data_IF_792440453302
#
_entry.id   IF_792440453302
#
_cell.length_a   1.000
_cell.length_b   1.000
_cell.length_c   1.000
_cell.angle_alpha   90.00
_cell.angle_beta   90.00
_cell.angle_gamma   90.00
#
_symmetry.space_group_name_H-M   'P 1'
#
loop_
_entity.id
_entity.type
_entity.pdbx_description
1 polymer ?
#
# COMPACT_ATOMS: atom_id res chain seq x y z
N UNK A 1 26.14 -73.28 27.65
CA UNK A 1 24.93 -72.57 27.76
C UNK A 1 25.53 -71.05 27.00
N UNK A 2 25.70 -70.93 25.78
CA UNK A 2 25.90 -69.72 25.07
C UNK A 2 25.81 -69.98 23.57
N UNK A 3 25.33 -70.72 22.71
CA UNK A 3 24.78 -70.84 21.52
C UNK A 3 23.18 -70.50 21.31
N UNK A 4 22.49 -70.34 22.11
CA UNK A 4 21.08 -70.23 21.90
C UNK A 4 20.70 -69.20 21.70
N UNK A 5 21.13 -67.63 22.33
CA UNK A 5 20.80 -66.51 22.59
C UNK A 5 21.61 -65.92 21.33
N UNK A 6 22.06 -66.18 20.04
CA UNK A 6 22.13 -65.32 18.93
C UNK A 6 21.81 -65.50 17.59
N UNK A 7 20.67 -66.61 17.96
CA UNK A 7 20.00 -67.00 16.91
C UNK A 7 17.91 -65.91 16.44
N UNK A 8 18.10 -65.54 18.03
CA UNK A 8 16.83 -65.26 18.04
C UNK A 8 16.88 -63.34 17.97
N UNK A 9 17.99 -62.53 17.74
CA UNK A 9 18.29 -61.01 17.61
C UNK A 9 18.49 -60.75 16.23
N UNK A 10 18.25 -62.07 14.76
CA UNK A 10 18.70 -62.15 13.39
C UNK A 10 17.28 -62.23 13.19
N UNK A 11 15.87 -62.57 13.59
CA UNK A 11 15.12 -63.14 13.29
C UNK A 11 14.00 -61.60 13.29
N UNK A 12 14.60 -60.60 14.52
CA UNK A 12 13.56 -59.32 14.63
C UNK A 12 14.19 -58.39 13.85
N UNK A 13 14.91 -58.25 13.38
CA UNK A 13 15.74 -57.21 12.39
C UNK A 13 15.52 -57.39 11.07
N UNK A 14 14.58 -58.90 10.61
CA UNK A 14 14.37 -58.62 9.35
C UNK A 14 13.09 -58.45 9.10
N UNK A 15 11.91 -58.60 10.64
CA UNK A 15 10.18 -58.15 10.43
C UNK A 15 9.95 -56.85 10.22
N UNK A 16 11.27 -55.45 10.30
CA UNK A 16 10.62 -54.44 10.74
C UNK A 16 11.12 -53.55 9.45
N UNK A 17 12.03 -54.03 8.32
CA UNK A 17 11.58 -53.36 7.22
C UNK A 17 10.56 -53.62 6.34
N UNK A 18 9.68 -54.77 6.54
CA UNK A 18 8.62 -55.22 5.19
C UNK A 18 7.40 -54.11 5.72
N UNK A 19 6.80 -53.42 6.90
CA UNK A 19 6.04 -52.44 7.06
C UNK A 19 6.14 -50.87 6.62
N UNK A 20 6.77 -50.52 6.32
CA UNK A 20 7.12 -48.91 5.77
C UNK A 20 7.29 -48.55 4.16
N UNK A 21 6.97 -50.00 3.38
CA UNK A 21 7.12 -49.64 1.86
C UNK A 21 5.56 -49.14 1.53
N UNK A 22 4.74 -49.13 2.11
CA UNK A 22 3.13 -49.09 1.23
C UNK A 22 2.41 -47.86 1.55
N UNK A 23 2.88 -46.70 1.99
CA UNK A 23 2.53 -45.36 2.09
C UNK A 23 2.89 -44.37 1.51
N UNK A 24 3.39 -44.39 0.80
CA UNK A 24 4.00 -43.29 -0.37
C UNK A 24 4.16 -43.17 -1.80
N UNK A 25 2.73 -43.59 -1.81
CA UNK A 25 2.33 -43.05 -3.45
C UNK A 25 1.56 -42.48 -4.16
N UNK A 26 1.83 -41.08 -4.76
CA UNK A 26 1.33 -39.86 -5.15
C UNK A 26 1.39 -38.74 -4.61
N UNK A 27 2.68 -37.78 -4.39
CA UNK A 27 3.28 -36.98 -4.55
C UNK A 27 4.13 -37.10 -5.66
N UNK A 28 3.75 -36.06 -6.99
CA UNK A 28 4.64 -36.25 -8.42
C UNK A 28 5.24 -35.02 -7.99
N UNK A 29 6.58 -35.33 -6.99
CA UNK A 29 7.85 -33.98 -7.11
C UNK A 29 8.32 -33.86 -8.50
N UNK A 30 7.80 -32.76 -9.59
CA UNK A 30 8.66 -32.61 -10.54
C UNK A 30 10.20 -32.12 -10.34
N UNK A 31 11.06 -33.00 -9.91
CA UNK A 31 12.48 -32.25 -9.76
C UNK A 31 13.53 -32.17 -11.07
N UNK A 32 13.79 -30.79 -11.14
CA UNK A 32 14.23 -30.62 -12.28
C UNK A 32 15.75 -30.03 -11.71
N UNK A 33 16.84 -30.89 -11.12
CA UNK A 33 17.77 -30.66 -10.50
C UNK A 33 18.84 -30.18 -11.64
N UNK A 34 19.48 -29.00 -11.60
CA UNK A 34 20.33 -28.56 -12.10
C UNK A 34 21.68 -28.25 -11.18
N UNK A 35 22.61 -29.39 -10.66
CA UNK A 35 23.39 -29.01 -10.27
C UNK A 35 24.57 -27.86 -10.16
N UNK A 36 24.52 -26.58 -10.20
CA UNK A 36 25.62 -25.86 -9.94
C UNK A 36 25.82 -24.87 -8.16
N UNK A 37 26.54 -24.92 -7.56
CA UNK A 37 26.36 -24.56 -6.33
C UNK A 37 25.33 -23.57 -5.64
N UNK A 38 24.38 -23.18 -6.47
CA UNK A 38 23.56 -22.03 -5.86
C UNK A 38 22.17 -22.99 -4.90
N UNK A 39 21.62 -22.14 -4.23
CA UNK A 39 20.98 -22.29 -3.36
C UNK A 39 19.32 -22.68 -4.38
N UNK A 40 19.43 -23.90 -3.32
CA UNK A 40 17.92 -25.21 -4.01
C UNK A 40 16.70 -23.73 -4.21
N UNK A 41 16.24 -23.77 -5.30
CA UNK A 41 14.94 -22.81 -6.17
C UNK A 41 13.49 -24.52 -5.74
N UNK A 42 12.92 -24.11 -4.63
CA UNK A 42 11.62 -24.56 -4.51
C UNK A 42 10.60 -24.31 -4.80
N UNK A 43 9.69 -24.92 -5.77
CA UNK A 43 8.24 -24.53 -6.40
C UNK A 43 7.22 -25.44 -6.09
N UNK A 44 6.36 -24.46 -5.32
CA UNK A 44 4.59 -24.51 -5.09
C UNK A 44 3.82 -24.29 -5.67
N UNK A 45 2.63 -25.17 -5.91
CA UNK A 45 1.36 -24.30 -6.62
C UNK A 45 0.27 -24.55 -6.15
N UNK A 46 -0.92 -24.19 -6.08
CA UNK A 46 -1.87 -23.87 -5.09
C UNK A 46 -2.69 -24.42 -5.41
N UNK A 47 -2.60 -24.90 -6.94
CA UNK A 47 -3.94 -26.35 -7.24
C UNK A 47 -2.97 -27.69 -6.19
N UNK A 48 -2.17 -28.15 -6.04
CA UNK A 48 -1.86 -29.22 -5.42
C UNK A 48 -2.18 -29.10 -4.47
N UNK A 49 -2.70 -28.29 -3.57
CA UNK A 49 -3.71 -28.23 -1.92
C UNK A 49 -4.99 -28.09 -2.18
N UNK A 50 -5.48 -27.91 -3.58
CA UNK A 50 -6.76 -28.38 -3.08
C UNK A 50 -7.64 -26.63 -4.03
N UNK A 51 -6.59 -25.61 -4.67
CA UNK A 51 -7.32 -24.62 -4.84
C UNK A 51 -7.79 -24.90 -6.37
N UNK A 52 -9.30 -24.58 -6.43
CA UNK A 52 -10.06 -24.37 -7.71
C UNK A 52 -9.92 -23.84 -8.53
N UNK A 53 -10.01 -22.05 -8.20
CA UNK A 53 -9.60 -21.61 -9.20
C UNK A 53 -10.72 -20.75 -10.16
N UNK A 54 -11.98 -21.45 -9.60
CA UNK A 54 -13.58 -21.78 -10.35
C UNK A 54 -13.95 -20.12 -10.48
N UNK A 55 -14.10 -19.29 -9.56
CA UNK A 55 -14.45 -18.43 -8.97
C UNK A 55 -16.13 -18.49 -8.07
N UNK A 56 -16.19 -19.52 -7.38
CA UNK A 56 -17.06 -20.19 -6.90
C UNK A 56 -16.77 -20.33 -5.28
N UNK A 57 -16.05 -21.70 -5.68
CA UNK A 57 -15.31 -22.45 -4.86
C UNK A 57 -14.59 -21.73 -3.35
N UNK A 58 -14.51 -22.02 -2.37
CA UNK A 58 -13.94 -21.05 -1.26
C UNK A 58 -12.45 -21.46 -1.13
N UNK A 59 -11.49 -20.96 -1.71
CA UNK A 59 -10.17 -21.48 -2.04
C UNK A 59 -9.30 -21.09 -0.71
N UNK A 60 -9.98 -19.91 0.09
CA UNK A 60 -9.23 -19.52 1.19
C UNK A 60 -8.10 -20.57 2.23
N UNK A 61 -8.87 -21.67 2.57
CA UNK A 61 -7.78 -22.70 2.86
C UNK A 61 -7.22 -23.56 2.04
N UNK A 62 -7.17 -23.70 0.90
CA UNK A 62 -6.29 -24.15 -0.26
C UNK A 62 -5.11 -23.33 -0.16
N UNK A 63 -5.09 -21.85 -0.32
CA UNK A 63 -4.21 -20.96 -0.43
C UNK A 63 -3.09 -20.28 1.12
N UNK A 64 -4.07 -20.17 1.81
CA UNK A 64 -3.26 -20.99 3.56
C UNK A 64 -2.43 -22.16 3.89
N UNK A 65 -2.98 -23.49 3.06
CA UNK A 65 -2.35 -24.24 3.23
C UNK A 65 -0.77 -24.53 2.74
N UNK A 66 -0.82 -24.03 1.28
CA UNK A 66 0.27 -23.95 0.23
C UNK A 66 0.99 -22.63 0.78
N UNK A 67 0.82 -21.45 1.46
CA UNK A 67 1.49 -20.51 2.01
C UNK A 67 2.37 -21.46 2.83
N UNK A 68 1.66 -22.40 4.06
CA UNK A 68 2.41 -22.91 5.17
C UNK A 68 3.74 -23.22 4.87
N UNK A 69 3.04 -24.22 4.05
CA UNK A 69 4.18 -24.95 3.29
C UNK A 69 5.43 -23.91 2.70
N UNK A 70 4.97 -23.25 1.75
CA UNK A 70 6.36 -22.97 0.97
C UNK A 70 7.09 -21.78 2.05
N UNK A 71 5.94 -21.25 3.30
CA UNK A 71 6.82 -20.57 4.41
C UNK A 71 7.95 -21.65 5.37
N UNK A 72 7.65 -22.18 4.99
CA UNK A 72 7.88 -23.58 5.87
C UNK A 72 9.40 -24.41 5.28
N UNK A 73 9.56 -23.99 3.94
CA UNK A 73 10.48 -24.43 2.97
C UNK A 73 11.78 -23.50 3.37
N UNK A 74 12.90 -23.64 3.62
CA UNK A 74 14.51 -23.75 3.23
C UNK A 74 14.28 -22.84 1.97
N UNK A 75 15.76 -22.11 1.65
CA UNK A 75 16.39 -21.27 0.39
C UNK A 75 15.34 -20.64 -0.34
N UNK A 76 15.72 -20.63 -1.73
CA UNK A 76 14.89 -19.89 -2.41
C UNK A 76 13.57 -20.37 -2.97
N UNK A 77 12.29 -20.14 -2.38
CA UNK A 77 10.52 -20.63 -2.45
C UNK A 77 9.90 -19.76 -3.54
N UNK A 78 9.27 -20.13 -4.22
CA UNK A 78 8.19 -19.44 -5.34
C UNK A 78 6.84 -20.11 -5.14
N UNK A 79 5.84 -19.59 -4.26
CA UNK A 79 4.37 -20.23 -4.05
C UNK A 79 3.54 -19.60 -5.44
N UNK A 80 2.93 -20.27 -6.15
CA UNK A 80 2.67 -19.56 -7.52
C UNK A 80 1.00 -20.22 -7.18
N UNK A 81 0.47 -19.05 -7.56
CA UNK A 81 -1.44 -18.94 -7.79
C UNK A 81 -1.64 -19.12 -9.16
N UNK A 82 -1.34 -20.01 -10.09
CA UNK A 82 -1.52 -19.90 -11.59
C UNK A 82 -2.90 -19.29 -12.06
N UNK A 83 -3.25 -19.39 -13.47
CA UNK A 83 -4.30 -18.73 -14.18
C UNK A 83 -5.86 -19.41 -13.67
N UNK A 84 -6.76 -18.46 -13.18
CA UNK A 84 -8.02 -18.81 -12.46
C UNK A 84 -8.47 -17.75 -11.81
N UNK A 85 -9.79 -18.05 -11.17
CA UNK A 85 -10.61 -16.80 -10.11
C UNK A 85 -10.52 -17.57 -8.97
N UNK A 86 -9.85 -17.47 -7.60
CA UNK A 86 -9.76 -17.71 -6.52
C UNK A 86 -10.61 -16.86 -5.86
N UNK A 87 -12.00 -17.80 -5.25
CA UNK A 87 -12.73 -16.75 -4.26
C UNK A 87 -12.25 -16.83 -3.02
N UNK A 88 -11.89 -15.86 -2.49
CA UNK A 88 -11.39 -16.42 -0.88
C UNK A 88 -11.84 -15.39 0.03
N UNK A 89 -11.89 -15.40 1.04
CA UNK A 89 -12.22 -14.51 2.62
C UNK A 89 -10.96 -14.01 3.25
N UNK A 90 -10.98 -13.76 4.25
CA UNK A 90 -9.78 -13.36 5.19
C UNK A 90 -8.71 -14.00 4.84
N UNK A 91 -7.62 -13.78 4.86
CA UNK A 91 -6.46 -14.46 4.58
C UNK A 91 -5.25 -13.66 5.06
N UNK A 92 -4.33 -14.85 5.85
CA UNK A 92 -3.33 -14.67 6.33
C UNK A 92 -2.39 -14.83 5.97
N UNK A 93 -1.24 -14.22 5.71
CA UNK A 93 0.01 -15.07 4.91
C UNK A 93 1.31 -14.27 5.83
N UNK A 94 0.95 -15.01 6.99
CA UNK A 94 1.95 -14.70 8.27
C UNK A 94 3.66 -15.13 8.13
N UNK A 95 4.86 -14.42 8.46
CA UNK A 95 5.79 -15.27 8.59
C UNK A 95 6.18 -15.86 10.50
N UNK A 96 7.01 -15.68 10.80
CA UNK A 96 8.31 -15.94 10.27
C UNK A 96 8.45 -17.20 9.22
N UNK A 97 9.23 -17.06 8.06
CA UNK A 97 9.24 -17.86 6.71
C UNK A 97 10.85 -18.82 7.15
N UNK A 98 11.17 -19.62 6.86
CA UNK A 98 12.21 -20.30 6.25
C UNK A 98 12.88 -20.02 5.24
N UNK A 99 12.21 -19.48 3.67
CA UNK A 99 12.89 -19.20 2.72
C UNK A 99 13.90 -17.91 3.12
N UNK A 100 14.66 -18.11 2.65
CA UNK A 100 15.83 -16.99 2.51
C UNK A 100 14.72 -15.77 1.28
N UNK A 101 14.66 -16.03 0.69
CA UNK A 101 13.56 -15.73 -0.25
C UNK A 101 12.36 -16.11 -0.81
N UNK A 102 11.07 -15.71 -0.48
CA UNK A 102 9.89 -16.45 -0.83
C UNK A 102 9.66 -15.26 -1.85
N UNK A 103 8.90 -15.74 -2.79
CA UNK A 103 7.76 -15.89 -3.99
C UNK A 103 6.66 -16.22 -3.69
N UNK A 104 5.67 -15.00 -3.79
CA UNK A 104 4.05 -15.27 -4.12
C UNK A 104 3.81 -15.00 -5.68
N UNK A 105 3.46 -15.54 -6.31
CA UNK A 105 3.50 -15.46 -7.65
C UNK A 105 2.26 -15.38 -7.82
N UNK A 106 1.51 -14.37 -8.11
CA UNK A 106 -0.27 -14.29 -8.62
C UNK A 106 -0.08 -14.50 -10.03
N UNK A 107 -0.99 -15.08 -10.58
CA UNK A 107 -0.80 -15.32 -12.15
C UNK A 107 -2.42 -15.49 -12.45
N UNK A 108 -3.38 -16.04 -11.72
CA UNK A 108 -4.84 -15.63 -11.44
C UNK A 108 -5.30 -14.25 -10.75
N UNK A 109 -6.36 -14.31 -10.62
CA UNK A 109 -7.46 -13.36 -9.99
C UNK A 109 -7.68 -14.12 -8.31
N UNK A 110 -7.23 -13.05 -7.78
CA UNK A 110 -7.91 -13.50 -5.76
C UNK A 110 -9.05 -12.55 -5.99
N UNK A 111 -9.86 -13.28 -6.12
CA UNK A 111 -11.31 -12.37 -5.72
C UNK A 111 -12.20 -12.32 -4.45
N UNK A 112 -12.45 -11.21 -3.67
CA UNK A 112 -12.94 -11.35 -2.31
C UNK A 112 -14.37 -11.76 -2.46
N UNK A 113 -14.50 -12.14 -1.02
CA UNK A 113 -16.20 -12.24 -0.46
C UNK A 113 -16.73 -11.03 -0.29
N UNK A 114 -18.31 -10.75 -0.60
CA UNK A 114 -18.92 -9.70 -0.90
C UNK A 114 -19.62 -9.30 0.24
N UNK A 115 -19.61 -10.45 1.26
CA UNK A 115 -20.41 -10.44 2.85
C UNK A 115 -19.19 -9.86 3.76
N UNK A 116 -19.95 -8.74 4.38
CA UNK A 116 -18.99 -7.68 4.94
C UNK A 116 -18.74 -8.38 6.44
N UNK A 117 -19.80 -9.24 6.85
CA UNK A 117 -19.60 -10.17 8.30
C UNK A 117 -18.43 -10.82 8.47
N UNK A 118 -17.89 -11.38 7.53
CA UNK A 118 -16.42 -12.38 7.41
C UNK A 118 -15.34 -11.59 7.50
N UNK A 119 -15.55 -10.17 7.25
CA UNK A 119 -14.26 -9.44 7.74
C UNK A 119 -13.42 -8.75 8.83
N UNK A 120 -12.42 -8.67 9.38
CA UNK A 120 -12.35 -7.58 10.04
C UNK A 120 -11.81 -6.67 9.50
N UNK A 121 -10.78 -5.69 9.68
CA UNK A 121 -10.22 -4.85 9.29
C UNK A 121 -9.41 -5.07 7.72
N UNK A 122 -8.85 -6.18 7.14
CA UNK A 122 -8.06 -6.51 6.24
C UNK A 122 -9.27 -7.57 5.51
N UNK A 123 -8.53 -7.79 4.41
CA UNK A 123 -8.94 -8.81 3.32
C UNK A 123 -7.44 -10.03 3.12
N UNK A 124 -6.50 -9.12 2.86
CA UNK A 124 -5.30 -10.00 2.83
C UNK A 124 -4.04 -9.46 3.84
N UNK A 125 -3.72 -10.19 4.57
CA UNK A 125 -2.56 -9.75 4.99
C UNK A 125 -1.16 -10.39 4.89
N UNK A 126 -0.06 -9.70 4.51
CA UNK A 126 1.26 -10.41 3.97
C UNK A 126 1.83 -9.63 5.59
N UNK A 127 2.72 -10.55 6.24
CA UNK A 127 3.03 -9.90 7.76
C UNK A 127 4.08 -10.62 8.23
N UNK A 128 5.00 -10.02 8.92
CA UNK A 128 6.19 -10.45 9.51
C UNK A 128 6.81 -11.29 8.63
N UNK A 129 7.10 -11.02 7.53
CA UNK A 129 8.25 -11.88 6.28
C UNK A 129 9.63 -10.81 6.26
N UNK A 130 10.18 -11.69 6.11
CA UNK A 130 11.72 -11.00 5.21
C UNK A 130 11.83 -11.39 4.51
N UNK A 131 11.92 -10.49 2.99
CA UNK A 131 12.75 -11.24 1.63
C UNK A 131 11.22 -11.65 1.24
N UNK A 132 10.20 -10.68 1.23
CA UNK A 132 8.56 -11.37 0.39
C UNK A 132 9.08 -10.82 -0.95
N UNK A 133 8.76 -11.22 -1.89
CA UNK A 133 8.42 -10.54 -3.25
C UNK A 133 6.97 -11.40 -4.16
N UNK A 134 6.07 -10.27 -3.79
CA UNK A 134 4.31 -10.49 -4.09
C UNK A 134 4.46 -9.50 -5.84
N UNK A 135 4.56 -11.00 -6.76
CA UNK A 135 4.86 -10.69 -8.19
C UNK A 135 3.17 -10.78 -9.26
N UNK A 136 3.00 -10.46 -9.82
CA UNK A 136 2.04 -10.22 -10.63
C UNK A 136 2.56 -10.62 -12.00
N UNK A 137 2.12 -11.52 -12.49
CA UNK A 137 2.17 -12.31 -13.85
C UNK A 137 0.64 -12.26 -14.54
N UNK A 138 0.09 -11.09 -14.81
CA UNK A 138 -1.87 -10.75 -14.59
C UNK A 138 -2.00 -10.96 -13.56
N UNK A 139 -1.61 -10.68 -12.40
CA UNK A 139 -2.18 -11.15 -11.23
C UNK A 139 -3.06 -9.74 -10.89
N UNK A 140 -4.34 -10.26 -9.87
CA UNK A 140 -5.07 -9.14 -9.99
C UNK A 140 -5.85 -9.58 -8.67
N UNK A 141 -5.80 -8.46 -7.71
CA UNK A 141 -6.50 -8.46 -6.59
C UNK A 141 -7.76 -7.67 -7.00
N UNK A 142 -8.91 -8.32 -6.72
CA UNK A 142 -10.13 -7.81 -6.67
C UNK A 142 -11.11 -7.89 -5.47
N UNK A 143 -11.31 -6.94 -4.89
CA UNK A 143 -12.12 -6.53 -3.71
C UNK A 143 -13.14 -6.49 -3.94
N UNK A 144 -13.78 -6.30 -4.82
CA UNK A 144 -15.46 -7.05 -4.63
C UNK A 144 -16.11 -5.08 -3.75
N UNK A 145 -15.55 -4.35 -4.09
CA UNK A 145 -15.82 -3.21 -3.48
C UNK A 145 -17.38 -2.38 -3.37
N UNK A 146 -17.90 -2.83 -5.03
CA UNK A 146 -19.06 -2.18 -4.87
C UNK A 146 -20.32 -2.53 -4.09
N UNK A 147 -20.31 -3.96 -3.59
CA UNK A 147 -21.42 -4.62 -2.70
C UNK A 147 -21.21 -3.63 -1.15
N UNK A 148 -19.83 -2.95 -0.81
CA UNK A 148 -19.88 -2.48 0.34
C UNK A 148 -19.52 -1.30 0.57
N UNK A 149 -19.21 -0.39 -0.62
CA UNK A 149 -19.50 1.16 -0.55
C UNK A 149 -20.26 1.69 -0.33
N UNK A 150 -21.80 1.55 0.03
CA UNK A 150 -23.19 1.67 0.45
C UNK A 150 -23.19 1.70 1.98
N UNK A 151 -22.02 0.72 2.25
CA UNK A 151 -21.80 0.82 4.05
C UNK A 151 -20.77 1.82 4.67
N UNK A 152 -20.57 2.50 3.98
CA UNK A 152 -19.14 3.63 4.49
C UNK A 152 -19.73 4.63 4.63
N UNK A 153 -19.36 4.66 6.06
CA UNK A 153 -20.35 5.84 6.51
C UNK A 153 -18.78 6.58 7.27
N UNK A 154 -17.35 6.61 6.84
CA UNK A 154 -16.72 6.97 7.71
C UNK A 154 -16.42 8.56 7.05
N UNK A 155 -16.70 8.93 5.37
CA UNK A 155 -16.64 10.12 4.45
C UNK A 155 -17.26 11.01 5.72
N UNK A 156 -18.58 10.75 6.51
CA UNK A 156 -19.78 11.45 7.49
C UNK A 156 -19.53 11.79 8.63
N UNK A 157 -18.87 10.69 8.99
CA UNK A 157 -19.43 10.26 10.50
C UNK A 157 -17.93 10.19 11.02
N UNK A 158 -17.28 10.36 12.15
CA UNK A 158 -15.89 10.25 13.08
C UNK A 158 -16.03 8.94 13.48
N UNK A 159 -17.30 8.14 13.84
CA UNK A 159 -17.05 7.02 15.12
C UNK A 159 -17.53 6.00 13.72
N UNK A 160 -17.64 5.62 12.22
CA UNK A 160 -17.43 4.84 11.58
C UNK A 160 -16.62 3.53 11.78
N UNK A 161 -17.24 2.27 11.69
CA UNK A 161 -16.40 1.51 11.29
C UNK A 161 -16.18 1.69 10.04
N UNK A 162 -14.73 1.29 9.52
CA UNK A 162 -13.80 0.99 8.46
C UNK A 162 -14.19 -0.11 7.98
N UNK A 163 -14.27 0.06 6.29
CA UNK A 163 -14.31 -1.13 5.38
C UNK A 163 -12.89 -1.86 5.55
N UNK A 164 -12.93 -3.24 5.00
CA UNK A 164 -11.54 -3.91 4.80
C UNK A 164 -10.66 -3.32 4.09
N UNK A 165 -9.47 -2.89 4.26
CA UNK A 165 -8.45 -2.84 3.26
C UNK A 165 -8.45 -4.25 2.21
N UNK A 166 -7.55 -4.07 0.99
CA UNK A 166 -7.68 -5.03 0.55
C UNK A 166 -6.77 -5.74 0.83
N UNK A 167 -4.80 -5.23 0.80
CA UNK A 167 -4.20 -6.16 0.87
C UNK A 167 -3.54 -5.08 1.99
N UNK A 168 -2.75 -5.34 3.18
CA UNK A 168 -2.13 -5.17 3.86
C UNK A 168 -0.78 -5.57 4.11
N UNK A 169 0.26 -5.00 4.22
CA UNK A 169 1.80 -5.66 4.34
C UNK A 169 1.96 -4.76 6.01
N UNK A 170 2.37 -5.71 7.05
CA UNK A 170 2.58 -5.28 7.90
C UNK A 170 3.97 -6.30 8.74
N UNK A 171 4.41 -5.21 9.51
CA UNK A 171 6.04 -5.69 10.36
C UNK A 171 6.87 -6.30 8.89
N UNK A 172 6.70 -6.40 7.78
CA UNK A 172 7.74 -6.88 6.78
C UNK A 172 8.88 -6.15 7.14
N UNK A 173 10.05 -6.73 6.48
CA UNK A 173 11.57 -6.60 5.97
C UNK A 173 11.36 -7.00 4.71
N UNK A 174 12.27 -6.00 3.76
CA UNK A 174 13.21 -5.77 2.30
C UNK A 174 12.05 -7.05 1.29
N UNK A 175 10.76 -6.12 1.37
CA UNK A 175 9.73 -6.81 0.15
C UNK A 175 9.89 -5.88 -1.10
N UNK A 176 9.49 -6.62 -1.84
CA UNK A 176 8.93 -6.25 -3.07
C UNK A 176 7.90 -6.43 -3.70
N UNK A 177 6.78 -5.41 -4.01
CA UNK A 177 5.36 -5.91 -4.36
C UNK A 177 5.50 -5.12 -6.00
N UNK A 178 5.62 -5.87 -6.75
CA UNK A 178 5.54 -5.55 -8.52
C UNK A 178 4.32 -6.24 -9.46
N UNK A 179 4.48 -5.51 -10.66
CA UNK A 179 3.32 -6.02 -11.85
C UNK A 179 2.16 -6.63 -11.29
N UNK A 180 1.53 -5.71 -10.19
CA UNK A 180 0.03 -6.44 -9.96
C UNK A 180 -1.02 -5.52 -10.11
N UNK A 181 -2.24 -5.58 -10.44
CA UNK A 181 -3.22 -4.98 -10.56
C UNK A 181 -4.45 -5.34 -8.92
N UNK A 182 -4.79 -4.09 -8.58
CA UNK A 182 -5.90 -3.79 -7.91
C UNK A 182 -6.98 -3.15 -8.51
N UNK A 183 -8.11 -3.84 -7.77
CA UNK A 183 -9.31 -2.83 -8.57
C UNK A 183 -10.19 -3.34 -7.53
N UNK A 184 -11.34 -2.18 -7.83
CA UNK A 184 -12.33 -2.14 -6.56
C UNK A 184 -12.29 -2.61 -5.13
N UNK A 185 -11.21 -1.93 -4.22
CA UNK A 185 -11.31 -1.97 -2.97
C UNK A 185 -12.20 -1.89 -2.01
N UNK A 186 -13.00 -2.63 -1.12
CA UNK A 186 -13.47 -1.86 0.22
C UNK A 186 -12.99 -0.48 0.88
N UNK A 187 -12.11 -0.23 0.76
CA UNK A 187 -11.53 0.42 1.63
C UNK A 187 -9.96 1.07 0.72
N UNK A 188 -9.35 1.08 1.77
CA UNK A 188 -7.34 1.52 0.69
C UNK A 188 -7.20 -0.09 -0.09
N UNK A 189 -6.98 0.38 -1.18
CA UNK A 189 -6.30 -1.24 -1.85
C UNK A 189 -4.76 -1.41 -1.34
N UNK A 190 -3.62 -0.86 -0.89
CA UNK A 190 -2.72 -1.25 -0.06
C UNK A 190 -2.70 -0.60 0.62
N UNK A 191 -2.00 -1.25 1.76
CA UNK A 191 -1.93 -0.70 3.03
C UNK A 191 -0.19 -0.57 3.78
N UNK A 192 0.64 -0.14 3.93
CA UNK A 192 1.92 -0.53 4.52
C UNK A 192 1.92 0.38 5.82
N UNK A 193 2.12 -1.27 6.70
CA UNK A 193 2.41 -0.44 8.17
C UNK A 193 3.77 -1.38 8.91
N UNK A 194 3.96 -0.37 9.85
CA UNK A 194 5.42 -0.94 10.23
C UNK A 194 6.17 -1.64 9.43
N UNK A 195 6.56 -1.35 7.87
CA UNK A 195 7.14 -2.06 7.08
C UNK A 195 8.93 -1.26 7.08
N UNK A 196 9.94 -2.31 6.88
CA UNK A 196 11.77 -1.70 6.81
C UNK A 196 11.51 -2.02 5.34
N UNK A 197 12.10 -0.78 4.24
CA UNK A 197 12.73 -1.12 2.92
C UNK A 197 11.84 -2.20 2.27
N UNK A 198 10.36 -1.04 1.92
CA UNK A 198 9.57 -2.29 0.51
C UNK A 198 9.85 -1.14 -0.74
N UNK A 199 9.22 -2.50 -1.06
CA UNK A 199 9.19 -1.57 -2.77
C UNK A 199 8.08 -1.71 -3.45
N UNK A 200 7.47 -0.62 -4.23
CA UNK A 200 6.09 -0.84 -5.09
C UNK A 200 6.26 -0.63 -6.52
N UNK A 201 6.22 -1.24 -7.40
CA UNK A 201 6.71 -1.03 -8.09
C UNK A 201 6.01 -1.56 -9.48
N UNK A 202 5.51 -0.69 -10.95
CA UNK A 202 4.90 -1.65 -11.96
C UNK A 202 3.12 -1.38 -11.48
N UNK A 203 2.24 -1.18 -10.49
CA UNK A 203 1.27 -1.27 -10.38
C UNK A 203 0.38 -0.84 -10.79
N UNK A 204 -0.91 -1.57 -11.03
CA UNK A 204 -2.31 -0.88 -11.82
C UNK A 204 -3.18 -0.62 -10.51
N UNK A 205 -3.59 0.42 -10.22
CA UNK A 205 -4.57 0.46 -9.08
C UNK A 205 -5.80 1.38 -9.10
N UNK A 206 -7.12 0.60 -9.39
CA UNK A 206 -8.25 1.38 -10.11
C UNK A 206 -9.51 0.82 -9.20
N UNK A 207 -10.21 1.95 -9.19
CA UNK A 207 -11.23 1.69 -8.64
C UNK A 207 -12.52 3.18 -9.20
N UNK A 208 -13.65 3.23 -9.20
CA UNK A 208 -14.40 4.14 -9.43
C UNK A 208 -14.14 5.47 -8.55
N UNK A 209 -14.23 6.57 -9.07
CA UNK A 209 -14.27 8.33 -8.97
C UNK A 209 -14.59 8.33 -8.10
N UNK A 210 -16.02 7.54 -7.81
CA UNK A 210 -16.79 8.19 -6.84
C UNK A 210 -16.52 6.95 -5.10
N UNK A 211 -15.97 6.13 -5.45
CA UNK A 211 -16.09 4.92 -4.25
C UNK A 211 -14.82 5.90 -3.20
N UNK A 212 -15.73 5.71 -1.95
CA UNK A 212 -15.29 5.92 -0.63
C UNK A 212 -13.65 5.57 -0.39
N UNK A 213 -12.96 6.22 -0.27
CA UNK A 213 -12.19 5.99 1.21
C UNK A 213 -11.10 5.26 -0.05
N UNK A 214 -11.05 4.95 -1.04
CA UNK A 214 -10.29 3.82 -1.62
C UNK A 214 -8.93 4.09 -2.13
N UNK A 215 -8.23 4.54 -1.58
CA UNK A 215 -6.78 5.15 -1.30
C UNK A 215 -6.13 3.95 -1.92
N UNK A 216 -5.12 4.17 -3.03
CA UNK A 216 -4.57 3.82 -3.84
C UNK A 216 -3.29 3.30 -2.81
N UNK A 217 -2.34 3.86 -2.47
CA UNK A 217 -1.49 3.07 -1.83
C UNK A 217 -1.78 3.93 0.10
N UNK A 218 -1.84 3.18 1.45
CA UNK A 218 -1.69 4.10 2.33
C UNK A 218 -0.48 3.66 3.20
N UNK A 219 0.00 4.51 3.70
CA UNK A 219 1.77 4.21 4.02
C UNK A 219 1.76 4.72 5.17
N UNK A 220 1.81 4.04 6.72
CA UNK A 220 2.37 4.59 7.80
C UNK A 220 3.81 3.54 8.60
N UNK A 221 3.88 4.19 9.62
CA UNK A 221 4.95 3.80 10.26
C UNK A 221 5.92 3.29 9.65
N UNK A 222 6.13 3.24 8.57
CA UNK A 222 7.07 2.55 7.88
C UNK A 222 8.61 3.31 7.29
N UNK A 223 9.52 2.21 7.31
CA UNK A 223 10.54 2.88 6.28
C UNK A 223 10.98 3.21 5.25
N UNK A 224 11.90 4.02 4.20
CA UNK A 224 12.22 3.10 3.58
C UNK A 224 11.52 2.57 2.80
N UNK A 225 10.35 3.39 2.31
CA UNK A 225 9.30 2.90 1.05
C UNK A 225 9.88 3.43 -0.31
N UNK A 226 9.71 2.54 -1.26
CA UNK A 226 9.77 3.14 -2.59
C UNK A 226 8.70 2.71 -3.21
N UNK A 227 8.43 3.80 -4.09
CA UNK A 227 6.54 3.90 -5.05
C UNK A 227 7.42 4.28 -6.41
N UNK A 228 7.17 3.29 -7.42
CA UNK A 228 7.69 3.82 -8.81
C UNK A 228 6.65 2.99 -9.82
N UNK A 229 6.61 4.11 -11.19
CA UNK A 229 6.07 3.23 -12.71
C UNK A 229 4.33 2.47 -12.15
N UNK A 230 3.43 3.64 -11.33
CA UNK A 230 2.62 3.05 -10.52
C UNK A 230 1.34 4.45 -11.75
N UNK A 231 0.51 3.57 -11.23
CA UNK A 231 -0.80 3.80 -12.41
C UNK A 231 -1.88 3.50 -11.60
N UNK A 232 -2.42 4.73 -10.60
CA UNK A 232 -3.39 5.22 -9.36
C UNK A 232 -4.80 5.96 -10.29
N UNK A 233 -5.93 5.36 -10.28
CA UNK A 233 -7.58 5.68 -10.42
C UNK A 233 -8.36 5.45 -9.29
N UNK A 234 -8.88 5.72 -8.25
CA UNK A 234 -9.58 5.74 -7.16
C UNK A 234 -10.34 7.40 -6.82
N UNK A 235 -11.53 7.08 -6.15
CA UNK A 235 -12.16 8.10 -5.25
C UNK A 235 -11.82 8.62 -3.75
N UNK A 236 -10.58 7.89 -3.95
CA UNK A 236 -9.83 8.77 -2.58
C UNK A 236 -8.67 9.35 -2.54
N UNK A 237 -7.68 9.67 -2.26
CA UNK A 237 -6.05 9.66 -2.41
C UNK A 237 -5.06 8.53 -2.92
N UNK A 238 -4.52 9.01 -3.62
CA UNK A 238 -3.84 8.34 -4.52
C UNK A 238 -3.06 7.53 -3.77
N UNK A 239 -2.14 8.56 -3.37
CA UNK A 239 -1.27 7.76 -2.08
C UNK A 239 -1.11 8.77 -0.80
N UNK A 240 -1.05 8.38 0.31
CA UNK A 240 -1.99 9.10 1.57
C UNK A 240 -0.27 8.28 2.10
N UNK A 241 0.08 9.53 2.88
CA UNK A 241 1.17 9.00 3.97
C UNK A 241 0.83 9.67 5.04
N UNK A 242 0.72 8.37 6.01
CA UNK A 242 0.66 8.76 7.88
C UNK A 242 1.49 8.98 8.55
N UNK A 243 1.29 8.98 9.79
CA UNK A 243 2.08 9.50 10.62
C UNK A 243 3.54 8.50 10.56
N UNK A 244 4.80 8.83 11.41
CA UNK A 244 5.70 7.95 11.65
C UNK A 244 6.40 7.37 10.42
N UNK A 245 6.52 8.22 9.63
CA UNK A 245 6.89 7.42 8.19
C UNK A 245 8.17 8.46 8.29
N UNK A 246 9.62 7.43 7.42
CA UNK A 246 10.85 8.19 7.33
C UNK A 246 11.25 7.56 5.97
N UNK A 247 12.15 8.10 5.36
CA UNK A 247 12.86 8.35 4.21
C UNK A 247 11.70 7.49 2.94
N UNK A 248 10.95 8.11 2.37
CA UNK A 248 10.32 7.79 1.58
C UNK A 248 10.52 8.51 0.01
N UNK A 249 10.24 7.44 -0.89
CA UNK A 249 10.62 8.47 -2.46
C UNK A 249 9.79 7.28 -3.56
N UNK A 250 8.99 8.35 -4.24
CA UNK A 250 7.61 8.29 -5.25
C UNK A 250 8.15 8.78 -6.28
N UNK A 251 8.05 8.17 -7.52
CA UNK A 251 8.35 8.54 -8.56
C UNK A 251 7.54 7.80 -9.81
N UNK A 252 7.48 8.70 -10.56
CA UNK A 252 6.39 8.12 -12.05
C UNK A 252 5.54 7.59 -11.63
N UNK A 253 4.62 8.46 -11.31
CA UNK A 253 3.45 8.03 -10.84
C UNK A 253 2.16 8.72 -11.74
N UNK A 254 1.68 8.26 -12.25
CA UNK A 254 0.13 8.93 -12.68
C UNK A 254 -0.95 8.77 -11.88
N UNK A 255 -1.22 9.63 -11.23
CA UNK A 255 -2.90 9.52 -10.53
C UNK A 255 -4.00 10.42 -11.12
N UNK A 256 -4.58 9.55 -11.05
CA UNK A 256 -6.26 10.58 -11.81
C UNK A 256 -7.10 9.16 -12.43
N UNK A 257 -8.30 9.65 -11.54
CA UNK A 257 -8.79 10.13 -10.69
C UNK A 257 -8.99 9.76 -9.50
N UNK A 258 -9.16 10.80 -8.43
CA UNK A 258 -9.53 10.69 -7.13
C UNK A 258 -8.85 12.24 -6.12
N UNK A 259 -8.39 12.30 -5.52
CA UNK A 259 -8.24 12.72 -4.38
C UNK A 259 -6.67 13.25 -4.41
N UNK A 260 -5.79 13.14 -5.56
CA UNK A 260 -4.28 13.11 -5.20
C UNK A 260 -3.71 12.92 -4.23
N UNK A 261 -2.13 13.17 -4.18
CA UNK A 261 -1.46 12.76 -3.24
C UNK A 261 -1.28 13.30 -1.66
N UNK A 262 -1.57 12.95 -0.70
CA UNK A 262 -1.59 13.48 0.66
C UNK A 262 -0.78 13.12 1.40
N UNK A 263 0.35 14.28 2.17
CA UNK A 263 0.76 13.76 3.39
C UNK A 263 -0.43 14.44 4.37
N UNK A 264 -0.52 13.02 5.23
CA UNK A 264 -1.71 13.32 6.07
C UNK A 264 -2.42 12.43 6.30
N UNK A 265 -3.90 12.80 6.29
CA UNK A 265 -4.01 13.46 7.71
C UNK A 265 -2.86 12.92 9.04
N UNK A 266 -2.79 14.24 9.32
CA UNK A 266 -1.77 14.06 10.86
C UNK A 266 -2.31 14.98 11.64
N UNK A 267 -1.90 14.40 13.04
CA UNK A 267 -2.29 15.24 14.21
C UNK A 267 -3.43 14.64 14.81
N UNK A 268 -4.19 13.54 14.54
CA UNK A 268 -5.38 12.97 15.33
C UNK A 268 -5.45 12.17 16.16
N UNK A 269 -4.27 11.28 16.25
CA UNK A 269 -4.23 10.75 17.66
C UNK A 269 -3.38 11.06 18.20
N UNK A 270 -3.24 10.52 19.64
CA UNK A 270 -2.50 10.79 20.94
C UNK A 270 -1.17 9.49 20.18
N UNK A 271 0.25 9.97 20.49
CA UNK A 271 1.46 9.38 20.14
C UNK A 271 1.68 9.15 18.62
N UNK A 272 1.14 10.03 17.62
CA UNK A 272 1.47 10.06 16.19
C UNK A 272 3.38 10.53 16.02
N UNK A 273 3.43 10.15 15.57
CA UNK A 273 4.84 9.93 15.37
C UNK A 273 5.61 10.86 14.19
N UNK A 274 6.66 11.08 14.12
CA UNK A 274 6.38 12.45 13.13
C UNK A 274 6.65 11.53 11.52
N UNK A 275 6.77 12.88 10.12
CA UNK A 275 7.07 12.65 9.26
C UNK A 275 8.02 12.92 8.82
N UNK A 276 9.37 12.42 8.09
CA UNK A 276 10.68 13.14 7.66
C UNK A 276 11.03 12.15 6.13
N UNK A 277 11.85 13.23 5.84
CA UNK A 277 12.75 13.05 4.19
C UNK A 277 11.75 12.09 3.34
N UNK A 278 10.77 12.90 2.96
CA UNK A 278 9.65 12.34 1.64
C UNK A 278 9.86 13.31 0.52
N UNK A 279 10.60 12.30 -0.62
CA UNK A 279 10.74 12.93 -1.89
C UNK A 279 9.70 11.87 -2.88
N UNK A 280 9.47 13.42 -3.49
CA UNK A 280 8.20 12.80 -4.84
C UNK A 280 8.89 13.29 -5.72
N UNK A 281 8.93 12.68 -6.89
CA UNK A 281 9.23 13.57 -8.00
C UNK A 281 7.95 12.70 -9.68
N UNK A 282 8.51 13.26 -10.64
CA UNK A 282 8.13 13.18 -11.90
C UNK A 282 6.67 12.55 -12.08
N UNK A 283 5.66 13.50 -11.27
CA UNK A 283 4.21 12.62 -10.94
C UNK A 283 3.25 13.48 -12.18
N UNK A 284 2.33 13.12 -12.78
CA UNK A 284 1.02 13.48 -13.46
C UNK A 284 -0.03 12.74 -12.71
N UNK A 285 -0.91 14.03 -12.27
CA UNK A 285 -2.31 14.34 -11.88
C UNK A 285 -3.61 14.72 -12.83
N UNK A 286 -4.08 14.22 -13.25
CA UNK A 286 -5.04 14.11 -14.27
C UNK A 286 -6.86 14.43 -14.01
N UNK A 287 -7.31 15.70 -13.92
CA UNK A 287 -8.86 15.25 -12.98
C UNK A 287 -9.02 14.82 -11.78
N UNK A 288 -7.98 15.43 -10.88
CA UNK A 288 -8.26 14.81 -8.83
C UNK A 288 -8.51 16.43 -8.62
N UNK A 289 -9.45 15.98 -7.13
CA UNK A 289 -9.31 16.82 -6.69
C UNK A 289 -7.90 17.97 -5.99
N UNK A 290 -7.32 17.25 -5.68
CA UNK A 290 -5.77 17.86 -5.16
C UNK A 290 -4.77 17.35 -6.26
N UNK A 291 -3.72 18.21 -6.36
CA UNK A 291 -2.39 17.67 -6.49
C UNK A 291 -1.36 17.63 -5.91
N UNK A 292 -0.69 18.11 -4.83
CA UNK A 292 0.04 17.68 -3.63
C UNK A 292 -0.91 18.22 -2.18
N UNK A 293 -1.01 17.75 -1.73
CA UNK A 293 -1.94 18.56 -0.14
C UNK A 293 -1.18 17.76 1.13
N UNK A 294 -0.62 19.18 2.35
CA UNK A 294 -0.29 17.94 3.17
C UNK A 294 -1.45 18.71 4.09
N UNK A 295 -2.35 17.95 4.99
CA UNK A 295 -3.27 18.13 5.76
C UNK A 295 -3.02 17.68 7.32
N UNK A 296 -3.07 18.34 8.30
CA UNK A 296 -2.94 17.82 9.69
C UNK A 296 -4.82 18.63 10.39
N UNK A 297 -5.06 17.74 11.24
CA UNK A 297 -5.77 18.18 12.20
C UNK A 297 -5.64 18.95 12.80
N UNK A 298 -6.75 20.50 13.13
CA UNK A 298 -6.85 21.45 14.52
C UNK A 298 -7.32 20.27 16.02
N UNK A 299 -6.54 20.99 16.57
CA UNK A 299 -6.74 20.69 18.09
C UNK A 299 -5.99 19.48 18.27
N UNK A 300 -4.53 19.00 17.82
CA UNK A 300 -3.49 17.97 17.54
C UNK A 300 -3.53 17.82 19.34
N UNK A 301 -3.52 16.09 19.64
CA UNK A 301 -3.55 15.85 20.98
C UNK A 301 -2.38 15.68 21.10
N UNK A 302 -1.12 15.62 19.99
CA UNK A 302 0.20 15.76 20.94
C UNK A 302 1.08 16.48 19.68
N UNK A 303 2.29 16.88 19.55
CA UNK A 303 3.10 17.59 19.24
C UNK A 303 3.69 16.65 18.15
N UNK A 304 4.02 16.95 16.68
CA UNK A 304 4.49 16.19 15.94
C UNK A 304 5.28 17.01 15.25
N UNK A 305 6.38 16.57 14.01
CA UNK A 305 6.96 17.26 13.01
C UNK A 305 6.82 16.80 11.35
N UNK A 306 6.12 17.19 10.77
CA UNK A 306 6.02 16.80 9.32
C UNK A 306 7.14 18.17 8.73
N UNK A 307 8.77 17.37 7.97
CA UNK A 307 9.40 17.57 7.42
C UNK A 307 10.21 17.23 6.71
N UNK A 308 11.67 18.26 5.67
CA UNK A 308 12.45 17.41 4.86
C UNK A 308 11.59 16.98 3.65
N UNK A 309 10.86 17.76 3.31
CA UNK A 309 9.99 17.20 1.72
C UNK A 309 10.33 18.01 1.05
N UNK A 310 10.10 17.28 -0.39
CA UNK A 310 10.52 17.89 -1.88
C UNK A 310 9.61 17.12 -2.66
N UNK A 311 8.60 18.39 -3.34
CA UNK A 311 7.96 17.61 -4.35
C UNK A 311 8.37 18.35 -5.90
N UNK A 312 8.64 17.25 -6.34
CA UNK A 312 9.19 18.17 -7.83
C UNK A 312 8.96 17.40 -9.35
N UNK A 313 8.77 17.91 -10.43
CA UNK A 313 8.46 18.01 -11.67
C UNK A 313 7.00 17.30 -11.95
N UNK A 314 6.39 18.12 -10.98
CA UNK A 314 4.96 17.73 -11.58
C UNK A 314 4.07 18.33 -12.56
N UNK A 315 2.79 17.30 -12.75
CA UNK A 315 2.57 18.28 -14.12
C UNK A 315 0.81 18.22 -13.40
N UNK A 316 0.47 19.11 -13.35
CA UNK A 316 -1.39 19.40 -13.13
C UNK A 316 -1.94 19.30 -14.60
N UNK A 317 -2.72 18.31 -14.60
CA UNK A 317 -4.20 18.44 -15.70
C UNK A 317 -5.32 18.29 -15.23
N UNK A 318 -6.19 19.49 -15.07
CA UNK A 318 -7.40 20.25 -14.72
C UNK A 318 -7.68 19.39 -13.20
N UNK A 319 -6.41 20.02 -12.18
CA UNK A 319 -6.58 19.54 -10.78
C UNK A 319 -7.48 20.97 -10.17
N UNK A 320 -8.08 20.80 -9.05
CA UNK A 320 -8.79 21.01 -8.26
C UNK A 320 -7.89 22.23 -7.21
N UNK A 321 -7.09 21.74 -6.69
CA UNK A 321 -6.21 22.40 -6.33
C UNK A 321 -4.82 21.40 -5.99
N UNK A 322 -3.97 22.19 -7.20
CA UNK A 322 -2.96 21.84 -7.35
C UNK A 322 -1.91 21.92 -6.00
N UNK A 323 -1.68 22.91 -5.86
CA UNK A 323 -0.56 22.74 -4.46
C UNK A 323 -1.44 23.28 -2.98
N UNK A 324 -1.59 22.24 -2.33
CA UNK A 324 -2.41 22.56 -0.93
C UNK A 324 -1.23 22.39 0.51
N UNK A 325 -1.38 23.29 1.31
CA UNK A 325 -1.24 22.74 2.72
C UNK A 325 -2.73 23.34 3.56
N UNK A 326 -3.11 22.38 4.39
CA UNK A 326 -4.15 22.77 5.25
C UNK A 326 -4.02 22.21 6.30
N UNK A 327 -3.63 23.15 7.74
CA UNK A 327 -3.55 22.75 8.67
C UNK A 327 -4.94 22.83 9.55
N UNK A 328 -6.08 23.51 8.60
CA UNK A 328 -7.04 23.41 9.65
C UNK A 328 -8.57 22.41 8.90
N UNK A 329 -7.80 21.12 8.53
CA UNK A 329 -8.01 19.84 7.78
C UNK A 329 -9.29 19.22 9.18
N UNK A 330 -10.46 18.89 8.02
CA UNK A 330 -11.36 18.60 9.09
C UNK A 330 -12.45 18.21 8.02
N UNK A 331 -12.75 16.97 7.62
CA UNK A 331 -13.81 16.03 6.68
C UNK A 331 -15.35 16.45 7.04
N UNK A 332 -15.51 16.55 8.87
CA UNK A 332 -16.90 17.10 8.94
C UNK A 332 -17.29 18.01 9.28
N UNK A 333 -18.99 17.70 9.34
CA UNK A 333 -19.78 18.97 9.52
C UNK A 333 -19.68 19.45 10.67
N UNK A 334 -18.73 19.00 11.80
CA UNK A 334 -18.77 19.89 12.82
C UNK A 334 -17.48 20.36 13.65
N UNK A 335 -16.35 20.57 12.66
CA UNK A 335 -15.39 21.25 12.87
C UNK A 335 -15.13 22.77 13.38
N UNK A 336 -14.24 22.69 14.31
CA UNK A 336 -15.36 24.27 15.53
C UNK A 336 -13.94 24.86 15.32
N UNK A 337 -12.99 24.75 14.42
CA UNK A 337 -12.17 25.84 13.74
C UNK A 337 -11.43 26.98 14.77
N UNK A 338 -11.01 26.72 15.98
CA UNK A 338 -11.13 27.13 16.93
C UNK A 338 -9.46 26.89 17.22
N UNK A 339 -9.29 25.84 17.07
CA UNK A 339 -7.79 25.39 17.39
C UNK A 339 -6.47 25.02 16.53
N UNK A 340 -5.29 25.33 16.51
CA UNK A 340 -4.10 25.19 15.94
C UNK A 340 -3.81 23.61 15.77
N UNK A 341 -3.56 23.59 15.07
CA UNK A 341 -2.45 21.57 14.40
C UNK A 341 -0.97 22.16 15.28
N UNK A 342 -1.16 20.69 16.46
CA UNK A 342 0.08 20.61 17.04
C UNK A 342 1.14 19.92 15.99
N UNK A 343 0.82 19.75 14.78
CA UNK A 343 1.88 19.24 14.16
C UNK A 343 2.72 20.59 13.48
N UNK A 344 4.15 20.84 13.43
CA UNK A 344 4.99 21.66 13.08
C UNK A 344 5.50 21.25 11.24
N UNK A 345 5.44 22.23 10.43
CA UNK A 345 5.16 22.16 9.08
C UNK A 345 6.96 22.49 8.77
N UNK A 346 7.93 21.93 8.07
CA UNK A 346 8.92 22.74 8.14
C UNK A 346 10.34 22.08 6.78
N UNK A 347 10.56 22.80 5.91
CA UNK A 347 11.86 22.55 4.97
C UNK A 347 10.88 21.71 4.27
N UNK A 348 9.77 22.51 3.68
CA UNK A 348 8.92 21.77 2.39
C UNK A 348 9.01 22.72 1.08
N UNK A 349 9.56 22.05 0.23
CA UNK A 349 9.81 22.38 -1.34
C UNK A 349 9.30 21.78 -2.14
N UNK A 350 8.57 22.84 -3.17
CA UNK A 350 7.53 22.44 -3.84
C UNK A 350 8.64 23.51 -5.16
N UNK A 351 8.71 22.02 -6.57
CA UNK A 351 9.49 22.75 -7.38
C UNK A 351 8.74 22.09 -8.67
N UNK A 352 9.56 23.27 -9.73
CA UNK A 352 9.07 22.75 -11.15
C UNK A 352 7.18 22.08 -11.37
N UNK A 353 6.63 22.90 -10.92
CA UNK A 353 5.31 22.61 -10.82
C UNK A 353 4.53 23.21 -11.68
N UNK A 354 4.09 22.37 -12.63
CA UNK A 354 3.15 23.31 -13.77
C UNK A 354 2.09 22.63 -14.10
N UNK A 355 1.31 23.21 -15.10
CA UNK A 355 -0.49 22.69 -15.59
C UNK A 355 -1.06 23.70 -15.47
N UNK A 356 -2.55 23.16 -15.11
CA UNK A 356 -3.93 23.65 -15.49
C UNK A 356 -4.03 23.41 -13.75
N UNK A 357 -5.19 24.29 -13.10
CA UNK A 357 -6.37 24.13 -12.00
C UNK A 357 -7.45 24.31 -12.78
N UNK A 358 -8.31 23.64 -12.49
CA UNK A 358 -9.90 23.98 -12.24
C UNK A 358 -10.73 24.65 -11.35
N UNK A 359 -10.05 25.12 -10.50
CA UNK A 359 -10.29 26.23 -9.54
C UNK A 359 -9.64 27.48 -9.66
N UNK A 360 -9.98 28.94 -8.79
CA UNK A 360 -9.24 29.85 -9.28
C UNK A 360 -7.75 29.86 -8.34
N UNK A 361 -7.72 29.50 -7.29
CA UNK A 361 -6.90 29.18 -6.56
C UNK A 361 -6.09 28.02 -6.38
N UNK A 362 -4.94 28.27 -7.66
CA UNK A 362 -4.18 27.22 -7.42
C UNK A 362 -2.60 26.83 -6.08
N UNK A 363 -2.71 28.01 -5.62
CA UNK A 363 -1.81 27.76 -4.79
C UNK A 363 -2.31 27.94 -3.16
N UNK A 364 -2.63 27.23 -2.29
CA UNK A 364 -2.66 27.52 -0.91
C UNK A 364 -2.14 27.11 0.32
N UNK A 365 -1.38 27.88 1.18
CA UNK A 365 -0.96 27.48 1.98
C UNK A 365 -1.36 28.19 3.26
N UNK A 366 -2.19 27.53 3.98
CA UNK A 366 -2.96 26.91 5.74
C UNK A 366 -2.31 26.80 6.74
N UNK A 367 -1.45 27.67 7.17
CA UNK A 367 -0.72 27.08 8.24
C UNK A 367 -1.38 27.24 9.92
N UNK A 368 -1.19 26.22 10.29
CA UNK A 368 -2.13 26.75 11.67
C UNK A 368 -0.99 27.50 12.69
N UNK A 369 0.24 27.08 12.69
CA UNK A 369 1.18 27.94 13.36
C UNK A 369 2.07 28.08 12.12
N UNK A 370 2.82 29.02 11.87
CA UNK A 370 3.87 29.58 10.92
C UNK A 370 4.73 28.25 10.58
N UNK A 371 4.40 27.94 9.08
CA UNK A 371 5.17 26.93 8.50
C UNK A 371 6.54 27.43 8.65
N UNK A 372 7.33 26.73 8.37
CA UNK A 372 9.25 26.99 8.46
C UNK A 372 9.85 26.66 6.89
N UNK A 373 10.32 27.14 6.39
CA UNK A 373 11.53 27.07 5.40
C UNK A 373 10.21 26.26 4.29
N UNK A 374 9.41 27.03 4.04
CA UNK A 374 8.60 26.55 2.92
C UNK A 374 9.02 27.55 1.49
N UNK A 375 9.34 26.71 0.24
CA UNK A 375 9.79 27.41 -0.69
C UNK A 375 9.28 26.66 -1.96
N UNK A 376 8.65 27.64 -2.91
CA UNK A 376 8.03 27.63 -3.87
C UNK A 376 9.06 27.70 -5.29
N UNK A 377 9.48 26.91 -6.31
CA UNK A 377 10.43 26.98 -7.16
C UNK A 377 10.11 27.24 -8.67
N UNK A 378 10.14 27.51 -9.33
CA UNK A 378 9.76 27.25 -11.07
C UNK A 378 8.24 27.37 -10.79
N UNK A 379 6.74 27.63 -10.57
CA UNK A 379 6.09 27.10 -10.86
C UNK A 379 4.70 27.71 -12.00
N UNK A 380 4.59 27.24 -12.50
CA UNK A 380 3.55 27.71 -13.56
C UNK A 380 2.18 27.14 -13.81
N UNK A 381 1.33 27.24 -12.99
CA UNK A 381 -0.45 26.88 -12.93
C UNK A 381 -1.43 27.73 -13.09
N UNK A 382 -1.89 27.77 -14.30
CA UNK A 382 -3.32 28.26 -15.11
C UNK A 382 -4.38 27.80 -14.54
N UNK A 383 -5.08 28.42 -14.47
CA UNK A 383 -6.71 28.62 -14.45
C UNK A 383 -7.38 28.15 -15.63
N UNK A 384 -7.93 27.41 -15.71
CA UNK A 384 -8.72 27.03 -17.04
C UNK A 384 -10.23 27.83 -17.40
N UNK A 385 -10.62 28.64 -16.30
CA UNK A 385 -11.50 29.81 -16.13
C UNK A 385 -11.17 31.02 -16.89
N UNK A 386 -12.62 31.63 -16.46
CA UNK A 386 -12.19 33.18 -16.85
C UNK A 386 -11.40 33.85 -16.15
N UNK A 387 -10.70 34.57 -15.74
CA UNK A 387 -9.83 35.28 -14.86
C UNK A 387 -8.25 34.65 -14.66
N UNK A 388 -7.64 34.90 -13.38
CA UNK A 388 -6.23 34.28 -13.15
C UNK A 388 -6.35 33.92 -12.56
N UNK A 389 -5.24 32.53 -12.47
CA UNK A 389 -4.83 31.64 -11.20
C UNK A 389 -4.44 32.60 -9.99
N UNK A 390 -4.55 32.23 -8.93
CA UNK A 390 -4.19 33.26 -7.47
C UNK A 390 -3.59 32.34 -6.45
N UNK A 391 -3.33 32.77 -5.45
CA UNK A 391 -2.61 32.17 -4.19
C UNK A 391 -3.40 32.54 -3.18
N UNK A 392 -3.52 31.82 -1.82
CA UNK A 392 -3.80 32.32 -0.90
C UNK A 392 -2.96 31.41 0.33
N UNK A 393 -2.93 32.34 1.28
CA UNK A 393 -2.07 32.21 2.02
C UNK A 393 -2.29 32.33 3.70
N UNK A 394 -1.78 31.82 4.62
CA UNK A 394 -2.41 32.38 6.01
C UNK A 394 -1.45 31.44 6.93
N UNK A 395 -0.39 32.32 7.45
CA UNK A 395 0.20 31.90 8.49
C UNK A 395 1.46 31.47 7.93
N UNK A 396 1.77 31.82 6.45
CA UNK A 396 2.63 31.10 5.62
C UNK A 396 3.70 32.29 5.56
N UNK A 397 4.77 32.31 5.37
CA UNK A 397 6.35 32.50 5.39
C UNK A 397 7.00 31.73 3.87
N UNK A 398 6.51 32.25 2.76
CA UNK A 398 7.44 30.84 1.89
C UNK A 398 8.33 32.03 0.92
N UNK A 399 9.00 31.26 0.60
CA UNK A 399 9.95 32.14 -0.24
C UNK A 399 9.75 31.44 -1.69
N UNK A 400 9.62 32.52 -2.43
CA UNK A 400 9.64 31.96 -3.95
C UNK A 400 11.12 32.61 -5.02
N UNK A 401 11.08 31.84 -5.65
CA UNK A 401 12.80 31.12 -6.33
C UNK A 401 12.21 31.48 -8.02
N UNK A 402 12.12 31.83 -8.76
CA UNK A 402 12.58 31.46 -10.55
C UNK A 402 11.13 32.55 -10.87
N UNK A 403 10.23 31.61 -11.79
CA UNK A 403 9.02 32.10 -12.45
C UNK A 403 8.17 31.22 -11.75
N UNK A 404 7.11 32.48 -11.33
CA UNK A 404 5.67 32.53 -10.38
C UNK A 404 4.47 32.41 -11.05
N UNK A 405 3.77 31.87 -10.92
CA UNK A 405 2.39 31.96 -11.53
C UNK A 405 1.29 30.66 -11.04
N UNK A 406 0.32 30.77 -9.93
CA UNK A 406 0.13 32.33 -10.13
C UNK A 406 0.74 33.12 -8.98
N UNK A 407 1.14 34.79 -8.66
CA UNK A 407 1.39 35.95 -8.58
C UNK A 407 1.71 35.19 -6.64
N UNK A 408 3.02 35.15 -6.32
CA UNK A 408 3.22 34.91 -4.78
C UNK A 408 2.21 35.51 -3.52
N UNK A 409 2.32 35.16 -3.05
CA UNK A 409 0.54 35.27 -1.53
C UNK A 409 1.56 36.92 -1.11
N UNK A 410 1.08 37.64 -0.98
CA UNK A 410 1.48 39.03 -0.64
C UNK A 410 1.78 38.84 1.11
#
# INVERSE_FOLDING_TARGET
MEARSRLLLVLVALCVVSVVAAAAENVTVGQLSSYHGGAVAVSYNAKSYGAKGDGHTDDTKALMAAWKVACGAAGTVTLTIPPGTYYIGPTQFHGPCKASALTFMLQGTLKAATDLKRFGNDWIEFGWVKGLTVAGQNGIFDGQGAASWPFNKCPIRKDCKVLPTSVLFVNNQNTVVRDITSVNSKFFHFALLTNNNIKMLNLRINAPGTSPNTDGIHIERSTGVVIADTRIGTGDDCISIGQGNDNIDIQRVHCGPGHGMSVGSLGRYVGEGDVTRIHVKDMTFEGTMNGVRIKTWENSPTKSVAAHMVFENMVMKDVQNPIIIDQKYCPYYNCEHKYVSGVTLQDITFRNIKGTASLPVAVMLRCGVPCQGVVLQEIDLKYKGQGGASSKCENAKAKYVGYQYPKPCA
#
